data_IF_394719744994
#
_entry.id   IF_394719744994
#
_cell.length_a   1.000
_cell.length_b   1.000
_cell.length_c   1.000
_cell.angle_alpha   90.00
_cell.angle_beta   90.00
_cell.angle_gamma   90.00
#
_symmetry.space_group_name_H-M   'P 1'
#
loop_
_entity.id
_entity.type
_entity.pdbx_description
1 polymer ?
#
# COMPACT_ATOMS: atom_id res chain seq x y z
N UNK A 1 -14.99 -13.76 10.23
CA UNK A 1 -13.41 -12.57 10.52
C UNK A 1 -13.56 -11.99 8.96
N UNK A 2 -13.45 -10.84 8.65
CA UNK A 2 -12.75 -10.28 7.62
C UNK A 2 -11.43 -9.97 7.36
N UNK A 3 -10.56 -9.40 6.26
CA UNK A 3 -9.54 -9.38 6.07
C UNK A 3 -9.47 -7.39 6.44
N UNK A 4 -8.45 -6.98 7.02
CA UNK A 4 -8.20 -5.59 7.68
C UNK A 4 -8.61 -4.43 6.47
N UNK A 5 -9.57 -4.02 6.28
CA UNK A 5 -9.59 -2.78 5.16
C UNK A 5 -9.02 -1.41 5.35
N UNK A 6 -8.94 -1.09 6.53
CA UNK A 6 -8.54 0.40 6.97
C UNK A 6 -7.51 0.36 8.15
N UNK A 7 -6.84 1.11 8.59
CA UNK A 7 -6.43 2.01 10.03
C UNK A 7 -6.97 3.50 10.09
N UNK A 8 -7.15 3.80 11.42
CA UNK A 8 -7.92 5.21 11.97
C UNK A 8 -6.84 5.20 13.27
N UNK A 9 -6.67 6.41 13.38
CA UNK A 9 -6.28 7.20 14.68
C UNK A 9 -6.71 8.29 15.01
N UNK A 10 -6.79 8.50 15.92
CA UNK A 10 -7.12 9.97 17.14
C UNK A 10 -6.04 10.14 17.87
N UNK A 11 -5.60 11.74 17.59
CA UNK A 11 -4.48 12.11 18.56
C UNK A 11 -5.80 12.96 19.35
N UNK A 12 -5.71 12.57 20.73
CA UNK A 12 -5.89 13.87 21.66
C UNK A 12 -5.07 14.35 22.52
N UNK A 13 -5.08 15.83 22.68
CA UNK A 13 -4.49 16.45 23.52
C UNK A 13 -4.67 16.33 24.87
N UNK A 14 -3.65 17.08 25.91
CA UNK A 14 -3.68 16.88 27.33
C UNK A 14 -4.51 17.42 27.83
N UNK A 15 -5.86 18.11 27.17
CA UNK A 15 -6.73 18.82 27.50
C UNK A 15 -8.24 17.80 27.29
N UNK A 16 -7.77 16.48 26.56
CA UNK A 16 -9.30 15.72 26.64
C UNK A 16 -9.58 16.01 25.17
N UNK A 17 -9.14 16.89 24.31
CA UNK A 17 -9.82 17.42 22.68
C UNK A 17 -8.89 16.55 22.17
N UNK A 18 -9.51 16.18 21.09
CA UNK A 18 -9.65 15.46 19.92
C UNK A 18 -8.78 16.69 18.46
N UNK A 19 -7.85 16.70 18.33
CA UNK A 19 -7.46 17.94 17.49
C UNK A 19 -7.16 17.38 16.38
N UNK A 20 -6.88 15.96 16.03
CA UNK A 20 -6.38 15.67 14.72
C UNK A 20 -6.72 14.15 14.40
N UNK A 21 -7.66 13.75 13.53
CA UNK A 21 -8.54 11.73 13.03
C UNK A 21 -7.61 11.33 11.98
N UNK A 22 -6.66 11.05 11.41
CA UNK A 22 -6.16 10.51 10.29
C UNK A 22 -6.71 8.89 9.83
N UNK A 23 -6.62 8.56 8.67
CA UNK A 23 -6.57 7.12 8.02
C UNK A 23 -5.08 7.31 7.39
N UNK A 24 -4.16 6.40 8.34
CA UNK A 24 -3.08 5.98 7.85
C UNK A 24 -2.72 5.18 6.74
N UNK A 25 -3.48 3.84 6.62
CA UNK A 25 -3.58 2.69 5.88
C UNK A 25 -5.27 2.62 5.33
N UNK A 26 -5.40 2.35 4.27
CA UNK A 26 -6.22 1.49 3.67
C UNK A 26 -6.32 0.57 2.57
N UNK A 27 -6.35 -0.54 2.26
CA UNK A 27 -5.83 -1.66 2.26
C UNK A 27 -7.33 -2.15 0.94
N UNK A 28 -6.86 -2.65 -0.40
CA UNK A 28 -8.13 -3.26 -1.42
C UNK A 28 -6.88 -4.31 -0.98
N UNK A 29 -7.94 -6.04 -1.44
CA UNK A 29 -8.10 -7.03 -1.93
C UNK A 29 -8.19 -7.34 -3.17
N UNK A 30 -7.50 -8.58 -3.63
CA UNK A 30 -7.79 -8.75 -4.77
C UNK A 30 -9.29 -10.29 -4.67
N UNK A 31 -9.85 -11.01 -5.85
CA UNK A 31 -10.52 -11.68 -5.20
C UNK A 31 -9.68 -13.24 -4.94
N UNK A 32 -8.35 -13.30 -4.88
CA UNK A 32 -7.98 -14.23 -3.81
C UNK A 32 -7.65 -13.82 -2.86
N UNK A 33 -7.63 -12.65 -2.41
CA UNK A 33 -7.81 -11.72 -1.03
C UNK A 33 -5.94 -11.70 -0.59
N UNK A 34 -5.34 -11.61 -2.30
CA UNK A 34 -4.15 -11.07 -1.92
C UNK A 34 -4.48 -9.47 -1.33
N UNK A 35 -3.17 -8.95 -1.00
CA UNK A 35 -3.46 -6.86 -0.94
C UNK A 35 -3.09 -6.51 -2.75
N UNK A 36 -3.48 -5.69 -3.05
CA UNK A 36 -3.65 -5.53 -4.30
C UNK A 36 -3.41 -3.60 -4.62
N UNK A 37 -4.29 -3.32 -3.87
CA UNK A 37 -3.58 -1.36 -3.45
C UNK A 37 -3.83 -1.17 -1.80
N UNK A 38 -2.58 -0.48 -1.50
CA UNK A 38 -2.74 0.34 -0.31
C UNK A 38 -2.48 1.62 -0.32
N UNK A 39 -3.58 2.18 0.35
CA UNK A 39 -3.58 3.98 0.25
C UNK A 39 -3.46 4.89 1.27
N UNK A 40 -2.18 5.53 1.49
CA UNK A 40 -1.29 6.08 2.38
C UNK A 40 -1.37 7.25 2.70
N UNK A 41 -1.95 7.75 4.16
CA UNK A 41 -2.19 9.09 4.56
C UNK A 41 -3.14 10.14 4.14
N UNK A 42 -4.00 9.88 4.61
CA UNK A 42 -5.87 10.60 4.45
C UNK A 42 -6.20 10.97 5.54
N UNK A 43 -6.85 12.03 5.64
CA UNK A 43 -7.65 12.21 6.64
C UNK A 43 -8.96 11.78 7.18
N UNK A 44 -9.31 11.46 8.28
CA UNK A 44 -10.59 10.43 8.42
C UNK A 44 -11.76 11.32 8.41
N UNK A 45 -12.57 11.91 7.40
CA UNK A 45 -13.85 12.41 7.04
C UNK A 45 -15.22 11.21 7.83
N UNK A 46 -15.25 10.53 8.47
CA UNK A 46 -16.05 10.31 9.46
C UNK A 46 -16.70 8.90 9.62
N UNK A 47 -17.38 8.15 9.37
CA UNK A 47 -18.10 6.99 9.41
C UNK A 47 -18.44 6.21 8.02
N UNK A 48 -16.88 5.87 7.69
CA UNK A 48 -17.15 4.84 6.52
C UNK A 48 -15.59 4.60 6.04
N UNK A 49 -15.49 4.12 4.77
CA UNK A 49 -13.90 3.71 4.15
C UNK A 49 -14.06 5.29 3.61
N UNK A 50 -12.09 5.65 3.76
CA UNK A 50 -11.95 7.12 3.34
C UNK A 50 -11.62 7.03 2.24
N UNK A 51 -12.47 8.31 1.09
CA UNK A 51 -12.69 8.14 -0.33
C UNK A 51 -11.08 8.09 -0.85
N UNK A 52 -10.91 7.00 -1.81
CA UNK A 52 -9.40 7.12 -2.41
C UNK A 52 -8.46 8.26 -3.00
N UNK A 53 -9.60 9.08 -3.32
CA UNK A 53 -8.96 10.64 -4.11
C UNK A 53 -8.22 11.42 -2.86
N UNK A 54 -8.73 10.91 -1.08
CA UNK A 54 -7.91 11.76 -0.33
C UNK A 54 -6.87 11.10 0.54
N UNK A 55 -6.05 10.04 -0.45
CA UNK A 55 -4.91 9.76 -0.20
C UNK A 55 -3.45 9.91 -0.88
N UNK A 56 -2.34 10.56 0.24
CA UNK A 56 -1.29 11.07 -0.55
C UNK A 56 -0.76 10.13 -1.61
N UNK A 57 -0.71 8.86 -0.95
CA UNK A 57 0.13 8.68 -1.51
C UNK A 57 -0.32 6.90 -1.99
N UNK A 58 -1.23 6.38 -2.88
CA UNK A 58 -1.59 4.99 -3.59
C UNK A 58 -0.32 4.18 -3.73
N UNK A 59 -0.58 2.81 -3.47
CA UNK A 59 0.43 1.94 -3.64
C UNK A 59 -0.21 0.58 -4.16
N UNK A 60 -0.14 0.22 -5.47
CA UNK A 60 0.02 -1.22 -6.24
C UNK A 60 1.00 -2.13 -6.14
N UNK A 61 0.61 -3.51 -5.63
CA UNK A 61 1.10 -4.47 -5.94
C UNK A 61 0.15 -5.63 -6.76
N UNK A 62 1.49 -6.14 -6.92
CA UNK A 62 1.75 -7.25 -8.07
C UNK A 62 2.20 -8.74 -8.05
N UNK A 63 1.19 -9.41 -8.43
CA UNK A 63 1.66 -11.20 -8.10
C UNK A 63 2.20 -11.96 -9.08
N UNK A 64 3.30 -12.63 -8.30
CA UNK A 64 3.34 -14.14 -9.42
C UNK A 64 2.28 -15.41 -9.54
N UNK A 65 2.41 -15.59 -10.65
CA UNK A 65 0.98 -16.96 -10.63
C UNK A 65 1.35 -17.87 -9.57
N UNK A 66 1.96 -17.89 -8.98
CA UNK A 66 2.55 -19.18 -7.48
C UNK A 66 1.96 -17.85 -6.35
N UNK A 67 1.98 -17.17 -6.46
CA UNK A 67 0.95 -16.34 -4.99
C UNK A 67 2.23 -15.30 -4.81
N UNK A 68 3.62 -15.22 -5.09
CA UNK A 68 4.34 -14.46 -4.93
C UNK A 68 4.92 -12.75 -5.11
N UNK A 69 5.02 -11.75 -4.20
CA UNK A 69 5.11 -10.51 -4.74
C UNK A 69 5.92 -10.29 -5.88
N UNK A 70 5.05 -10.01 -6.80
CA UNK A 70 6.29 -9.67 -8.28
C UNK A 70 6.28 -8.22 -8.00
N UNK A 71 5.85 -7.37 -7.50
CA UNK A 71 6.20 -5.97 -7.80
C UNK A 71 5.19 -4.81 -6.70
N UNK A 72 5.97 -4.05 -6.68
CA UNK A 72 5.20 -2.67 -5.91
C UNK A 72 5.43 -1.35 -6.65
N UNK A 73 4.45 -0.77 -7.20
CA UNK A 73 4.33 0.55 -7.55
C UNK A 73 3.80 1.67 -7.16
N UNK A 74 4.18 2.73 -6.96
CA UNK A 74 3.92 3.98 -6.22
C UNK A 74 4.05 5.25 -6.99
N UNK A 75 3.91 6.11 -7.42
CA UNK A 75 4.74 7.25 -8.02
C UNK A 75 5.88 7.62 -7.93
N UNK A 76 6.20 7.65 -6.24
CA UNK A 76 7.27 7.89 -5.63
C UNK A 76 8.17 6.92 -6.07
N UNK A 77 8.26 5.60 -5.85
CA UNK A 77 8.81 4.33 -5.90
C UNK A 77 8.30 3.52 -6.51
N UNK A 78 9.19 2.59 -7.74
CA UNK A 78 8.66 0.79 -8.50
C UNK A 78 9.83 0.61 -8.26
N UNK A 79 9.25 -1.07 -7.74
CA UNK A 79 9.84 -2.26 -7.79
C UNK A 79 9.60 -3.63 -8.23
N UNK A 80 10.42 -4.23 -8.82
CA UNK A 80 9.96 -5.48 -9.46
C UNK A 80 10.86 -6.58 -8.63
N UNK A 81 10.54 -7.91 -8.77
CA UNK A 81 10.89 -8.85 -8.15
C UNK A 81 11.32 -9.93 -9.57
N UNK A 82 12.35 -10.23 -10.04
CA UNK A 82 11.97 -11.24 -11.11
C UNK A 82 12.38 -12.74 -10.56
N UNK A 83 11.53 -13.51 -10.77
CA UNK A 83 11.72 -15.16 -10.32
C UNK A 83 11.70 -15.94 -11.81
N UNK A 84 11.68 -15.74 -12.94
CA UNK A 84 11.45 -16.39 -13.90
C UNK A 84 12.71 -16.67 -14.55
N UNK A 85 13.87 -15.45 -14.49
CA UNK A 85 14.74 -15.57 -15.27
C UNK A 85 15.67 -16.86 -14.94
N UNK A 86 16.30 -17.63 -15.80
CA UNK A 86 17.17 -18.64 -15.42
C UNK A 86 17.17 -20.01 -15.02
N UNK A 87 17.35 -21.11 -14.48
CA UNK A 87 17.32 -22.26 -13.96
C UNK A 87 17.62 -22.27 -12.67
N UNK A 88 16.52 -21.10 -11.75
CA UNK A 88 16.17 -21.02 -10.40
C UNK A 88 14.88 -21.84 -10.40
N UNK A 89 14.51 -22.30 -8.98
CA UNK A 89 13.75 -22.95 -8.70
C UNK A 89 13.17 -22.28 -7.06
N UNK A 90 11.82 -22.74 -6.72
CA UNK A 90 11.21 -22.52 -5.22
C UNK A 90 10.94 -21.28 -5.09
N UNK A 91 10.98 -20.07 -5.67
CA UNK A 91 11.11 -18.34 -5.50
C UNK A 91 12.24 -17.86 -5.25
N UNK A 92 13.31 -18.20 -5.89
CA UNK A 92 14.40 -17.67 -6.05
C UNK A 92 14.24 -16.20 -6.65
N UNK A 93 14.34 -15.02 -6.05
CA UNK A 93 14.26 -13.63 -6.73
C UNK A 93 15.87 -14.09 -7.81
N UNK A 94 15.38 -13.22 -9.38
CA UNK A 94 16.39 -13.96 -9.54
C UNK A 94 17.27 -12.21 -9.73
N UNK A 95 16.54 -11.17 -10.13
CA UNK A 95 16.84 -9.74 -9.68
C UNK A 95 15.47 -9.28 -9.49
N UNK A 96 16.49 -8.03 -8.85
CA UNK A 96 15.90 -6.97 -8.73
C UNK A 96 15.66 -5.64 -9.65
N UNK A 97 14.91 -5.19 -9.78
CA UNK A 97 14.67 -4.07 -10.62
C UNK A 97 13.72 -2.78 -9.65
N UNK A 98 14.43 -1.34 -9.19
CA UNK A 98 13.73 -0.76 -8.88
C UNK A 98 13.95 0.84 -9.46
N UNK A 99 13.15 1.56 -9.24
CA UNK A 99 13.18 3.16 -9.89
C UNK A 99 12.28 3.88 -8.76
N UNK A 100 12.78 5.39 -8.83
CA UNK A 100 12.34 6.50 -8.21
C UNK A 100 11.93 7.26 -9.38
N UNK A 101 10.72 7.32 -9.38
CA UNK A 101 9.94 8.74 -9.85
C UNK A 101 9.72 10.21 -8.83
N UNK A 102 10.35 11.36 -8.80
CA UNK A 102 10.17 12.29 -8.19
C UNK A 102 10.48 13.58 -8.78
N UNK A 103 9.13 13.54 -9.10
CA UNK A 103 9.25 15.53 -9.63
C UNK A 103 9.31 16.08 -8.18
N UNK A 104 10.52 16.61 -8.15
CA UNK A 104 10.67 17.56 -6.83
C UNK A 104 9.15 18.29 -6.41
N UNK A 105 8.50 17.82 -4.93
CA UNK A 105 6.80 18.16 -4.92
C UNK A 105 7.76 19.39 -3.80
N UNK A 106 8.12 20.89 -4.04
CA UNK A 106 8.05 22.23 -3.73
C UNK A 106 6.90 22.44 -3.37
#
# INVERSE_FOLDING_TARGET
>A
MGRKRQQRQSITGSDGVTVSRAVPAQYEYNELGQLYKKYLHSQDTGTGLAPVSSFMYPQTYSYHARGWLKGTSSAEFSQTLNYEEGSRYNGDITSVNWTLAGSSKT
#
